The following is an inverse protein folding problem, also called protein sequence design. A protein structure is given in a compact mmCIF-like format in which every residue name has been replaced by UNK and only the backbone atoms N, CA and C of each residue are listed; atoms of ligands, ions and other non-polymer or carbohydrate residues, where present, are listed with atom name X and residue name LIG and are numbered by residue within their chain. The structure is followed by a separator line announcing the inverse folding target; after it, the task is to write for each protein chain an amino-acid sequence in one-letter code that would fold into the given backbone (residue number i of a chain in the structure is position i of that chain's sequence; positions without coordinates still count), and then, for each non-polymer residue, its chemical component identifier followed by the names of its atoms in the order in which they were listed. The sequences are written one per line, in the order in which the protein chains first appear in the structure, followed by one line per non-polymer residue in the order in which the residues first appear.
data_IF_319586729576
#
_entry.id   IF_319586729576
#
_cell.length_a   1.000
_cell.length_b   1.000
_cell.length_c   1.000
_cell.angle_alpha   90.00
_cell.angle_beta   90.00
_cell.angle_gamma   90.00
#
_symmetry.space_group_name_H-M   'P 1'
#
loop_
_entity.id
_entity.type
_entity.pdbx_description
1 polymer ?
#
# COMPACT_ATOMS: atom_id res chain seq x y z
N UNK A 1 -20.11 -31.02 -54.59
CA UNK A 1 -19.05 -30.80 -54.47
C UNK A 1 -19.40 -29.48 -53.82
N UNK A 2 -19.78 -28.46 -54.22
CA UNK A 2 -19.85 -27.03 -53.06
C UNK A 2 -19.95 -27.03 -51.82
N UNK A 3 -20.73 -28.23 -51.75
CA UNK A 3 -21.02 -28.41 -49.93
C UNK A 3 -20.03 -28.85 -49.20
N UNK A 4 -19.30 -29.26 -49.29
CA UNK A 4 -18.35 -30.73 -49.30
C UNK A 4 -16.80 -29.28 -49.19
N UNK A 5 -16.61 -28.33 -50.05
CA UNK A 5 -15.76 -27.40 -50.51
C UNK A 5 -15.99 -26.06 -49.14
N UNK A 6 -17.07 -25.64 -49.07
CA UNK A 6 -17.64 -25.22 -47.95
C UNK A 6 -17.18 -25.62 -46.62
N UNK A 7 -17.30 -26.85 -46.41
CA UNK A 7 -17.65 -27.17 -44.65
C UNK A 7 -15.93 -27.22 -44.80
N UNK A 8 -14.77 -27.26 -45.73
CA UNK A 8 -13.27 -27.12 -45.55
C UNK A 8 -13.07 -25.95 -45.46
N UNK A 9 -13.70 -24.91 -45.95
CA UNK A 9 -13.48 -23.42 -46.01
C UNK A 9 -13.47 -23.16 -44.41
N UNK A 10 -15.39 -23.74 -44.15
CA UNK A 10 -15.11 -23.17 -42.55
C UNK A 10 -14.28 -23.78 -41.41
N UNK A 11 -14.15 -25.37 -41.76
CA UNK A 11 -12.93 -25.85 -40.92
C UNK A 11 -11.92 -25.18 -41.09
N UNK A 12 -11.18 -24.65 -42.19
CA UNK A 12 -9.85 -23.73 -42.09
C UNK A 12 -10.16 -22.66 -40.87
N UNK A 13 -11.26 -21.64 -41.42
CA UNK A 13 -11.69 -20.53 -40.98
C UNK A 13 -11.58 -20.52 -39.07
N UNK A 14 -12.50 -21.77 -38.45
CA UNK A 14 -12.05 -22.37 -37.37
C UNK A 14 -10.61 -22.68 -36.85
N UNK A 15 -9.91 -23.21 -37.55
CA UNK A 15 -8.53 -23.64 -37.24
C UNK A 15 -7.65 -22.40 -37.23
N UNK A 16 -7.70 -21.00 -37.82
CA UNK A 16 -7.48 -20.32 -38.12
C UNK A 16 -7.54 -19.21 -36.74
N UNK A 17 -9.15 -18.96 -36.72
CA UNK A 17 -9.53 -18.94 -34.92
C UNK A 17 -8.76 -19.14 -34.11
N UNK A 18 -8.63 -20.34 -34.15
CA UNK A 18 -8.41 -21.33 -32.93
C UNK A 18 -6.63 -20.91 -32.78
N UNK A 19 -5.60 -20.95 -33.44
CA UNK A 19 -4.27 -20.21 -33.92
C UNK A 19 -4.06 -18.86 -33.33
N UNK A 20 -4.96 -17.77 -33.82
CA UNK A 20 -4.97 -16.57 -33.30
C UNK A 20 -5.10 -16.39 -31.86
N UNK A 21 -6.44 -17.18 -31.21
CA UNK A 21 -6.34 -17.75 -29.93
C UNK A 21 -5.09 -18.21 -29.14
N UNK A 22 -4.89 -18.73 -29.69
CA UNK A 22 -3.20 -19.57 -29.25
C UNK A 22 -2.51 -18.50 -28.88
N UNK A 23 -1.79 -17.65 -30.21
CA UNK A 23 -1.20 -16.68 -30.31
C UNK A 23 -1.34 -15.27 -29.06
N UNK A 24 -2.58 -15.10 -29.07
CA UNK A 24 -2.77 -13.95 -28.19
C UNK A 24 -2.61 -14.46 -26.89
N UNK A 25 -2.94 -15.86 -26.54
CA UNK A 25 -2.75 -16.71 -24.68
C UNK A 25 -1.30 -15.67 -24.45
N UNK A 26 -0.27 -15.64 -25.46
CA UNK A 26 0.89 -15.16 -24.89
C UNK A 26 1.25 -13.93 -25.40
N UNK A 27 1.98 -12.94 -24.01
CA UNK A 27 2.27 -11.81 -24.58
C UNK A 27 2.98 -11.30 -25.46
N UNK A 28 2.49 -10.29 -26.24
CA UNK A 28 2.84 -9.42 -27.27
C UNK A 28 4.98 -9.05 -27.56
N UNK A 29 5.00 -9.12 -25.39
CA UNK A 29 6.47 -8.89 -25.31
C UNK A 29 7.16 -10.33 -25.63
N UNK A 30 6.40 -10.98 -26.01
CA UNK A 30 7.50 -12.58 -26.11
C UNK A 30 7.72 -12.66 -28.03
N UNK A 31 6.82 -12.01 -28.90
CA UNK A 31 6.74 -12.13 -30.45
C UNK A 31 7.27 -10.81 -30.52
N UNK A 32 7.22 -9.87 -30.35
CA UNK A 32 8.30 -8.83 -31.18
C UNK A 32 9.15 -8.39 -30.84
N UNK A 33 9.88 -7.68 -31.73
CA UNK A 33 11.51 -7.10 -31.47
C UNK A 33 11.30 -5.98 -30.66
N UNK A 34 12.75 -5.85 -30.24
CA UNK A 34 12.75 -4.03 -28.55
C UNK A 34 12.03 -3.24 -29.33
N UNK A 35 12.29 -2.86 -30.71
CA UNK A 35 11.83 -1.47 -31.30
C UNK A 35 10.32 -1.37 -31.64
N UNK A 36 9.55 -2.43 -32.28
CA UNK A 36 7.94 -2.62 -32.24
C UNK A 36 7.58 -2.90 -30.42
N UNK A 37 8.22 -3.50 -29.79
CA UNK A 37 7.92 -3.14 -28.02
C UNK A 37 8.33 -2.10 -27.65
N UNK A 38 9.27 -1.16 -28.06
CA UNK A 38 9.02 0.67 -28.07
C UNK A 38 8.02 1.26 -28.61
N UNK A 39 7.78 1.18 -29.69
CA UNK A 39 6.36 1.68 -30.44
C UNK A 39 5.05 1.83 -29.66
N UNK A 40 4.90 0.34 -29.00
CA UNK A 40 3.60 -0.16 -28.72
C UNK A 40 3.53 0.42 -27.21
N UNK A 41 4.55 0.27 -26.39
CA UNK A 41 4.79 0.96 -25.37
C UNK A 41 4.44 2.60 -25.15
N UNK A 42 5.32 2.97 -26.41
CA UNK A 42 4.56 5.00 -26.32
C UNK A 42 3.48 4.73 -26.62
N UNK A 43 2.80 4.01 -27.39
CA UNK A 43 1.45 4.13 -27.81
C UNK A 43 0.73 4.20 -26.60
N UNK A 44 0.89 3.19 -26.00
CA UNK A 44 0.00 2.87 -24.78
C UNK A 44 0.47 3.86 -23.98
N UNK A 45 1.75 4.55 -23.80
CA UNK A 45 1.66 5.58 -22.84
C UNK A 45 0.51 6.74 -23.42
N UNK A 46 0.60 7.13 -24.66
CA UNK A 46 -0.48 8.03 -25.28
C UNK A 46 -0.97 8.22 -24.90
N UNK A 47 -2.18 6.49 -24.99
CA UNK A 47 -3.61 6.54 -24.35
C UNK A 47 -3.46 6.60 -23.31
N UNK A 48 -3.07 6.40 -22.40
CA UNK A 48 -2.81 6.25 -20.72
C UNK A 48 -2.73 7.83 -20.40
N UNK A 49 -2.19 8.55 -21.34
CA UNK A 49 -2.18 9.95 -20.89
C UNK A 49 -4.07 10.72 -21.29
N UNK A 50 -3.86 10.28 -22.62
CA UNK A 50 -5.32 11.35 -22.92
C UNK A 50 -6.39 10.89 -22.19
N UNK A 51 -7.00 9.48 -21.92
CA UNK A 51 -7.82 8.98 -20.86
C UNK A 51 -7.68 9.45 -19.20
N UNK A 52 -6.66 10.29 -18.54
CA UNK A 52 -6.03 10.92 -17.60
C UNK A 52 -6.46 12.19 -17.69
N UNK A 53 -6.19 12.93 -18.88
CA UNK A 53 -6.31 14.22 -19.22
C UNK A 53 -7.86 14.47 -19.42
N UNK A 54 -8.41 13.52 -20.66
CA UNK A 54 -10.36 13.84 -20.29
C UNK A 54 -10.99 13.24 -18.58
N UNK A 55 -10.75 12.37 -18.10
CA UNK A 55 -11.42 11.99 -17.06
C UNK A 55 -11.10 13.03 -15.63
N UNK A 56 -9.83 13.55 -15.68
CA UNK A 56 -9.52 15.16 -15.08
C UNK A 56 -10.24 16.06 -15.57
N UNK A 57 -11.11 16.64 -16.99
CA UNK A 57 -11.74 17.30 -17.23
C UNK A 57 -13.04 16.72 -16.84
N UNK A 58 -13.55 15.67 -16.84
CA UNK A 58 -15.10 15.52 -16.07
C UNK A 58 -15.11 15.41 -14.48
N UNK A 59 -14.00 14.99 -13.81
CA UNK A 59 -13.82 15.01 -12.71
C UNK A 59 -14.08 16.25 -11.81
N UNK A 60 -13.57 17.66 -12.59
CA UNK A 60 -13.84 18.80 -12.68
C UNK A 60 -15.09 19.18 -12.64
N UNK A 61 -16.45 18.59 -13.29
CA UNK A 61 -17.99 18.71 -13.29
C UNK A 61 -18.42 18.13 -12.34
N UNK A 62 -17.65 16.89 -11.58
CA UNK A 62 -18.75 15.87 -10.69
C UNK A 62 -18.22 16.50 -9.07
N UNK A 63 -17.18 16.79 -9.21
CA UNK A 63 -16.84 17.24 -7.32
C UNK A 63 -16.23 15.85 -6.71
N UNK A 64 -15.77 14.94 -7.50
CA UNK A 64 -15.21 13.80 -6.98
C UNK A 64 -13.85 13.50 -7.41
N UNK A 65 -12.95 13.35 -5.77
CA UNK A 65 -11.66 13.29 -5.95
C UNK A 65 -11.11 12.31 -6.10
N UNK A 66 -11.15 11.33 -6.90
CA UNK A 66 -9.94 10.48 -7.74
C UNK A 66 -9.12 10.89 -7.26
N UNK A 67 -7.94 10.35 -6.74
CA UNK A 67 -6.04 10.19 -6.75
C UNK A 67 -5.89 9.94 -8.51
N UNK A 68 -4.94 10.62 -8.90
CA UNK A 68 -4.64 10.75 -10.35
C UNK A 68 -3.63 9.05 -10.18
N UNK A 69 -3.44 8.60 -8.85
CA UNK A 69 -2.71 6.99 -8.95
C UNK A 69 -3.99 6.11 -8.72
N UNK A 70 -5.38 6.53 -8.57
CA UNK A 70 -6.65 5.66 -9.11
C UNK A 70 -6.80 5.52 -10.40
N UNK A 71 -7.27 6.51 -11.30
CA UNK A 71 -7.19 6.89 -12.33
C UNK A 71 -5.90 6.24 -13.39
N UNK A 72 -4.89 5.85 -12.75
CA UNK A 72 -3.69 5.40 -13.74
C UNK A 72 -4.07 4.07 -13.37
N UNK A 73 -4.00 3.38 -12.27
CA UNK A 73 -4.32 1.95 -11.81
C UNK A 73 -5.32 1.78 -13.03
N UNK A 74 -6.62 2.31 -12.40
CA UNK A 74 -7.63 2.17 -13.59
C UNK A 74 -7.53 1.84 -15.53
N UNK A 75 -7.19 2.91 -15.74
CA UNK A 75 -6.25 2.94 -17.14
C UNK A 75 -5.58 1.85 -17.75
N UNK A 76 -4.73 1.50 -16.64
CA UNK A 76 -3.26 0.35 -16.68
C UNK A 76 -4.06 -1.11 -16.83
N UNK A 77 -5.18 -1.16 -15.74
CA UNK A 77 -5.75 -2.60 -16.00
C UNK A 77 -6.46 -2.51 -16.25
N UNK A 78 -6.97 -1.99 -17.76
CA UNK A 78 -8.19 -2.08 -18.29
C UNK A 78 -8.07 -2.97 -19.58
N UNK A 79 -8.91 -4.04 -19.61
CA UNK A 79 -8.52 -5.35 -20.63
C UNK A 79 -8.91 -4.52 -22.06
N UNK A 80 -9.30 -3.37 -22.19
CA UNK A 80 -9.60 -2.95 -23.58
C UNK A 80 -8.55 -2.15 -24.05
N UNK A 81 -7.62 -1.74 -22.86
CA UNK A 81 -6.23 -1.10 -23.36
C UNK A 81 -5.38 -1.55 -23.72
N UNK A 82 -5.18 -3.66 -23.75
CA UNK A 82 -4.20 -4.52 -24.36
C UNK A 82 -4.58 -5.14 -25.31
N UNK A 83 -3.79 -4.55 -26.58
CA UNK A 83 -3.86 -5.31 -27.69
C UNK A 83 -3.65 -6.94 -27.80
N UNK A 84 -4.20 -7.64 -28.23
CA UNK A 84 -4.50 -9.12 -28.56
C UNK A 84 -2.78 -9.22 -29.85
N UNK A 85 -1.92 -9.97 -29.79
CA UNK A 85 -0.62 -10.29 -30.60
C UNK A 85 -1.35 -10.20 -31.93
N UNK A 86 -2.30 -10.77 -32.40
CA UNK A 86 -3.07 -10.69 -33.63
C UNK A 86 -3.45 -9.58 -34.35
N UNK A 87 -4.04 -8.73 -33.80
CA UNK A 87 -4.43 -7.23 -34.23
C UNK A 87 -3.06 -6.34 -33.93
N UNK A 88 -1.74 -6.47 -33.84
CA UNK A 88 -0.44 -5.75 -33.78
C UNK A 88 0.21 -6.11 -35.10
N UNK A 89 -0.24 -7.37 -35.42
CA UNK A 89 -0.08 -7.90 -36.74
C UNK A 89 -0.44 -7.79 -38.11
N UNK A 90 -1.31 -7.35 -37.72
CA UNK A 90 -2.26 -6.77 -38.59
C UNK A 90 -2.06 -5.68 -39.07
N UNK A 91 -1.95 -5.35 -40.31
CA UNK A 91 -1.01 -3.71 -40.75
C UNK A 91 -2.29 -3.05 -40.72
N UNK A 92 -2.42 -2.19 -39.95
CA UNK A 92 -3.32 -0.92 -39.98
C UNK A 92 -3.45 0.10 -40.58
N UNK A 93 -4.48 0.75 -41.20
CA UNK A 93 -4.65 1.53 -42.56
C UNK A 93 -3.82 2.65 -42.07
N UNK A 94 -3.46 2.87 -41.07
CA UNK A 94 -2.31 4.02 -40.92
C UNK A 94 -0.87 3.34 -40.84
N UNK A 95 -0.30 2.30 -40.75
CA UNK A 95 0.77 1.79 -41.54
C UNK A 95 1.10 1.74 -42.56
N UNK A 96 -0.10 1.03 -43.49
CA UNK A 96 -0.44 1.62 -45.27
C UNK A 96 -0.05 2.52 -45.74
N UNK A 97 -0.37 3.80 -45.13
CA UNK A 97 -0.50 5.32 -45.13
C UNK A 97 1.00 5.60 -44.67
N UNK A 98 1.71 5.16 -43.68
CA UNK A 98 2.88 5.94 -43.26
C UNK A 98 4.14 4.96 -44.20
N UNK A 99 3.96 3.90 -45.03
CA UNK A 99 4.43 2.86 -46.22
C UNK A 99 4.22 4.30 -47.57
N UNK A 100 2.88 4.49 -47.85
CA UNK A 100 2.97 5.42 -48.65
C UNK A 100 3.25 6.58 -48.90
N UNK A 101 3.44 7.58 -47.29
CA UNK A 101 4.07 8.89 -47.25
C UNK A 101 5.74 8.21 -47.42
N UNK A 102 6.28 7.29 -46.80
CA UNK A 102 7.70 7.12 -46.78
C UNK A 102 7.79 6.82 -48.41
N UNK A 103 7.21 6.03 -49.40
CA UNK A 103 7.40 6.42 -50.77
C UNK A 103 7.41 8.03 -51.07
N UNK A 104 6.01 8.69 -51.18
CA UNK A 104 6.32 9.62 -51.49
C UNK A 104 7.54 11.00 -51.27
N UNK A 105 7.88 10.76 -49.57
CA UNK A 105 9.33 11.06 -49.69
C UNK A 105 10.29 10.86 -50.09
N UNK A 106 10.63 9.80 -49.89
CA UNK A 106 11.72 9.37 -51.22
C UNK A 106 11.52 9.37 -52.79
N UNK A 107 10.36 9.71 -53.09
CA UNK A 107 9.81 10.26 -54.27
C UNK A 107 10.08 11.95 -54.59
N UNK A 108 10.27 12.83 -53.71
CA UNK A 108 10.57 13.99 -53.42
C UNK A 108 11.72 14.19 -53.05
N UNK A 109 12.50 13.49 -52.84
CA UNK A 109 13.96 13.31 -52.40
C UNK A 109 14.56 13.43 -53.53
N UNK A 110 14.46 12.62 -54.71
CA UNK A 110 15.07 12.82 -55.92
C UNK A 110 14.66 13.55 -56.72
N UNK A 111 13.82 14.46 -56.60
CA UNK A 111 13.26 16.22 -57.48
C UNK A 111 14.06 17.11 -56.88
N UNK A 112 14.15 16.81 -55.25
CA UNK A 112 15.20 18.06 -54.61
C UNK A 112 16.34 18.22 -54.91
N UNK A 113 17.02 16.69 -55.47
CA UNK A 113 18.60 16.79 -55.63
C UNK A 113 18.69 17.21 -57.11
N UNK A 114 17.48 17.48 -57.74
CA UNK A 114 17.49 18.12 -59.38
C UNK A 114 17.61 19.69 -59.22
N UNK A 115 17.00 20.50 -57.91
CA UNK A 115 17.19 21.79 -58.09
C UNK A 115 17.97 22.08 -57.11
N UNK A 116 18.83 21.79 -56.09
CA UNK A 116 19.51 22.20 -55.20
C UNK A 116 21.40 22.53 -56.25
N UNK A 117 21.62 23.22 -57.08
CA UNK A 117 22.30 23.99 -57.95
C UNK A 117 22.23 25.53 -57.94
N UNK A 118 21.33 25.83 -57.53
CA UNK A 118 21.24 27.48 -57.93
C UNK A 118 20.66 27.51 -56.24
N UNK A 119 21.62 28.66 -55.84
CA UNK A 119 21.54 29.69 -54.43
C UNK A 119 22.09 29.27 -52.95
N UNK A 120 22.75 28.78 -52.71
CA UNK A 120 23.42 29.54 -51.29
C UNK A 120 22.71 30.96 -50.82
N UNK A 121 21.82 31.03 -49.44
CA UNK A 121 22.81 32.18 -49.19
C UNK A 121 21.38 32.39 -48.09
N UNK A 122 21.66 32.55 -46.56
CA UNK A 122 21.23 33.62 -45.49
C UNK A 122 20.17 33.08 -44.91
N UNK A 123 20.33 33.07 -43.46
CA UNK A 123 19.72 33.37 -42.62
C UNK A 123 19.18 32.33 -41.01
N UNK A 124 20.10 32.71 -40.19
CA UNK A 124 19.23 31.76 -38.81
C UNK A 124 18.39 31.96 -38.10
N UNK A 125 17.98 31.61 -36.86
CA UNK A 125 17.20 31.65 -35.74
C UNK A 125 15.69 31.84 -35.60
N UNK A 126 14.83 30.22 -35.28
CA UNK A 126 14.04 30.42 -34.45
C UNK A 126 14.72 29.87 -32.97
N UNK A 127 13.53 31.30 -32.24
CA UNK A 127 13.28 31.17 -30.78
C UNK A 127 11.91 30.46 -30.65
N UNK A 128 11.70 30.12 -29.02
CA UNK A 128 10.74 30.33 -28.28
C UNK A 128 10.49 29.23 -26.96
N UNK A 129 11.26 29.62 -26.16
CA UNK A 129 11.77 28.34 -24.61
C UNK A 129 11.61 29.67 -23.82
N UNK A 130 10.86 30.82 -23.48
CA UNK A 130 10.80 31.94 -22.70
C UNK A 130 9.53 32.13 -22.01
N UNK A 131 8.40 31.19 -21.65
CA UNK A 131 7.43 31.64 -20.99
C UNK A 131 6.88 30.70 -19.99
N UNK A 132 7.66 30.20 -19.01
CA UNK A 132 7.31 29.82 -18.06
C UNK A 132 7.70 30.62 -16.46
N UNK A 133 9.15 31.26 -16.84
CA UNK A 133 9.70 31.85 -15.41
C UNK A 133 8.97 32.92 -14.97
N UNK A 134 8.47 33.48 -15.56
CA UNK A 134 8.13 35.16 -15.24
C UNK A 134 6.81 35.34 -14.31
N UNK A 135 6.29 34.28 -13.93
CA UNK A 135 4.77 34.60 -13.21
C UNK A 135 5.09 34.63 -11.49
N UNK A 136 6.28 34.05 -11.68
CA UNK A 136 6.60 33.37 -9.87
C UNK A 136 7.47 34.81 -9.44
N UNK A 137 8.26 35.91 -10.11
CA UNK A 137 9.12 36.94 -9.44
C UNK A 137 8.23 37.98 -8.79
N UNK A 138 6.58 37.90 -9.79
CA UNK A 138 6.33 39.46 -9.39
C UNK A 138 5.23 39.17 -8.17
N UNK A 139 4.99 38.11 -7.39
CA UNK A 139 4.32 37.71 -6.38
C UNK A 139 5.48 37.90 -4.97
N UNK A 140 6.48 38.46 -5.18
CA UNK A 140 7.68 38.36 -4.32
C UNK A 140 8.07 39.64 -3.87
N UNK A 141 8.17 40.72 -4.78
CA UNK A 141 8.13 41.89 -4.81
C UNK A 141 7.39 42.95 -3.97
N UNK A 142 5.81 42.28 -3.60
CA UNK A 142 5.32 43.24 -3.06
C UNK A 142 5.45 42.88 -1.87
N UNK A 143 5.80 42.02 -1.10
CA UNK A 143 5.90 41.83 0.62
C UNK A 143 7.36 42.12 1.10
N UNK A 144 8.24 43.00 0.43
CA UNK A 144 9.61 43.30 0.92
C UNK A 144 9.45 44.80 1.13
N UNK A 145 8.66 45.78 0.61
CA UNK A 145 8.44 47.03 1.02
C UNK A 145 7.35 47.50 2.30
N UNK A 146 7.34 46.68 3.29
CA UNK A 146 6.06 46.43 3.96
C UNK A 146 6.79 46.40 5.46
N UNK A 147 8.25 45.84 5.61
CA UNK A 147 8.74 45.57 6.85
C UNK A 147 10.26 46.05 7.03
N UNK A 148 10.59 47.47 6.71
CA UNK A 148 11.60 48.29 7.13
C UNK A 148 10.94 49.26 8.67
N UNK A 149 10.93 48.90 9.53
CA UNK A 149 11.08 50.24 10.63
C UNK A 149 11.07 50.03 12.08
N UNK A 150 10.91 48.59 11.93
CA UNK A 150 11.33 47.82 14.12
C UNK A 150 13.39 47.40 14.01
N UNK A 151 14.25 48.19 14.70
CA UNK A 151 14.78 47.32 14.92
C UNK A 151 15.21 45.99 14.96
N UNK A 152 14.08 45.59 16.40
CA UNK A 152 14.01 44.41 17.28
C UNK A 152 14.22 43.27 16.37
N UNK A 153 13.21 43.14 14.55
CA UNK A 153 13.52 42.41 14.29
C UNK A 153 14.87 41.71 13.24
N UNK A 154 15.88 42.38 13.21
CA UNK A 154 16.92 42.40 12.49
C UNK A 154 17.60 40.95 13.22
N UNK A 155 17.72 41.04 14.18
CA UNK A 155 18.41 39.71 14.82
C UNK A 155 17.63 38.49 14.45
N UNK A 156 16.41 38.68 14.68
CA UNK A 156 15.97 37.18 14.34
C UNK A 156 15.85 36.74 12.73
N UNK A 157 15.29 37.88 11.97
CA UNK A 157 16.01 37.49 10.20
C UNK A 157 17.56 37.03 10.11
N UNK A 158 18.68 37.32 10.84
CA UNK A 158 19.56 36.91 10.73
C UNK A 158 19.54 35.23 11.28
N UNK A 159 18.86 34.98 12.02
CA UNK A 159 19.00 33.99 13.13
C UNK A 159 18.32 32.84 12.20
N UNK A 160 17.03 33.10 11.26
CA UNK A 160 16.27 32.66 10.21
C UNK A 160 17.24 32.25 9.07
N UNK A 161 17.94 32.71 8.68
CA UNK A 161 18.49 32.94 7.33
C UNK A 161 20.14 32.00 7.85
N UNK A 162 20.33 31.58 9.19
CA UNK A 162 21.30 31.29 9.47
C UNK A 162 21.14 29.86 9.95
N UNK A 163 19.42 29.77 9.92
CA UNK A 163 18.50 28.24 10.16
C UNK A 163 18.39 27.99 8.93
N UNK A 164 18.38 28.15 7.66
CA UNK A 164 18.05 27.91 6.80
C UNK A 164 19.40 27.41 5.91
N UNK A 165 19.95 27.97 6.07
CA UNK A 165 21.60 27.86 5.73
C UNK A 165 22.03 26.40 6.51
N UNK A 166 22.21 26.31 7.53
CA UNK A 166 21.74 24.57 8.13
C UNK A 166 21.41 23.87 8.00
N UNK A 167 20.02 23.85 7.37
CA UNK A 167 18.99 22.91 6.56
C UNK A 167 19.71 22.85 5.66
N UNK A 168 19.86 23.91 4.41
CA UNK A 168 20.33 23.73 3.49
C UNK A 168 21.79 22.48 3.36
N UNK A 169 22.71 22.88 4.21
CA UNK A 169 23.89 22.58 4.29
C UNK A 169 23.62 20.64 4.49
N UNK A 170 22.79 20.50 5.85
CA UNK A 170 22.28 19.31 5.94
C UNK A 170 21.52 18.40 5.17
N UNK A 171 20.76 18.79 3.78
CA UNK A 171 19.84 18.44 3.47
C UNK A 171 21.26 17.82 2.22
N UNK A 172 22.12 18.82 2.22
CA UNK A 172 23.37 18.27 1.15
C UNK A 172 23.86 17.44 1.70
N UNK A 173 24.35 17.06 2.40
CA UNK A 173 24.98 16.19 3.56
C UNK A 173 24.51 14.78 3.28
N UNK A 174 23.08 15.10 3.62
CA UNK A 174 22.67 13.70 3.56
C UNK A 174 21.90 13.54 2.50
N UNK A 175 22.12 14.44 1.09
CA UNK A 175 22.09 14.06 -0.12
C UNK A 175 22.94 13.12 -0.86
N UNK A 176 24.37 14.10 -0.80
CA UNK A 176 25.64 13.43 -0.73
C UNK A 176 26.04 11.49 -0.24
N UNK A 177 25.10 11.80 1.50
CA UNK A 177 25.10 10.35 1.94
C UNK A 177 24.96 9.65 1.04
N UNK A 178 23.10 9.74 0.96
CA UNK A 178 22.73 8.87 -0.05
C UNK A 178 23.00 8.62 -2.09
N UNK A 179 23.68 9.41 -1.84
CA UNK A 179 24.70 9.49 -3.48
C UNK A 179 26.05 9.20 -3.90
N UNK A 180 26.55 8.33 -2.37
CA UNK A 180 27.66 7.72 -3.12
C UNK A 180 27.55 7.35 -4.23
N UNK A 181 27.81 8.27 -5.12
CA UNK A 181 28.51 8.12 -6.74
C UNK A 181 27.67 6.61 -7.19
N UNK A 182 26.07 7.03 -7.61
CA UNK A 182 25.75 6.10 -8.67
C UNK A 182 24.93 7.38 -9.21
N UNK A 183 24.79 6.86 -10.60
CA UNK A 183 24.26 7.32 -11.93
C UNK A 183 22.23 7.23 -11.57
N UNK A 184 21.83 7.91 -12.39
CA UNK A 184 20.41 8.09 -12.38
C UNK A 184 20.09 6.56 -12.50
N UNK A 185 20.51 6.16 -13.77
CA UNK A 185 20.19 5.05 -14.42
C UNK A 185 20.25 3.80 -13.34
N UNK A 186 21.55 3.90 -12.78
CA UNK A 186 22.34 2.80 -11.64
C UNK A 186 20.79 2.91 -10.28
N UNK A 187 20.36 4.11 -10.09
CA UNK A 187 19.69 3.93 -8.92
C UNK A 187 17.84 3.71 -9.05
N UNK A 188 17.78 4.01 -10.33
CA UNK A 188 16.51 3.01 -11.09
C UNK A 188 16.58 1.59 -11.43
N UNK A 189 17.80 1.13 -11.52
CA UNK A 189 17.79 0.02 -11.70
C UNK A 189 18.23 -1.03 -10.14
N UNK A 190 18.65 -0.23 -9.29
CA UNK A 190 18.62 -0.83 -7.71
C UNK A 190 17.36 -0.44 -7.19
N UNK A 191 16.31 0.05 -7.37
CA UNK A 191 14.88 0.27 -7.22
C UNK A 191 14.43 -0.78 -7.76
N UNK A 192 14.44 -1.17 -9.07
CA UNK A 192 13.45 -2.58 -9.84
C UNK A 192 14.33 -3.77 -9.53
N UNK A 193 15.14 -4.27 -8.65
CA UNK A 193 16.12 -5.24 -8.54
C UNK A 193 15.30 -5.32 -7.01
N UNK A 194 15.54 -4.33 -5.99
CA UNK A 194 14.64 -4.69 -5.06
C UNK A 194 13.31 -4.81 -5.06
N UNK A 195 12.62 -4.41 -6.14
CA UNK A 195 11.46 -5.03 -6.52
C UNK A 195 10.96 -6.15 -6.64
N UNK A 196 12.11 -6.93 -7.57
CA UNK A 196 11.94 -8.04 -8.27
C UNK A 196 12.41 -9.28 -6.62
N UNK A 197 13.06 -8.52 -5.80
CA UNK A 197 13.74 -9.52 -5.07
C UNK A 197 12.21 -9.58 -3.89
N UNK A 198 11.68 -8.19 -3.70
CA UNK A 198 10.43 -8.26 -2.72
C UNK A 198 9.15 -9.30 -3.34
N UNK A 199 9.23 -8.98 -4.63
CA UNK A 199 7.96 -10.02 -5.28
C UNK A 199 8.28 -11.25 -4.92
N UNK A 200 9.87 -11.29 -5.16
CA UNK A 200 10.16 -13.28 -5.17
C UNK A 200 9.82 -13.90 -3.91
N UNK A 201 10.47 -12.76 -2.78
CA UNK A 201 9.88 -13.24 -1.31
C UNK A 201 8.80 -13.48 -0.68
N UNK A 202 8.06 -12.97 -1.68
CA UNK A 202 6.21 -12.64 -1.45
C UNK A 202 5.65 -14.45 -2.35
N UNK A 203 6.37 -14.46 -3.37
CA UNK A 203 6.04 -15.56 -3.67
C UNK A 203 5.95 -16.75 -3.01
N UNK A 204 7.49 -16.61 -2.63
CA UNK A 204 7.83 -18.23 -1.50
C UNK A 204 7.49 -17.79 -0.18
N UNK A 205 6.83 -17.17 0.60
CA UNK A 205 6.05 -17.03 1.16
C UNK A 205 4.99 -17.66 1.45
N UNK A 206 4.39 -17.22 0.21
CA UNK A 206 2.85 -17.45 -0.37
C UNK A 206 2.76 -19.39 -0.66
N UNK A 207 3.64 -19.64 -1.20
CA UNK A 207 3.97 -20.99 -1.25
C UNK A 207 4.05 -22.00 -0.45
N UNK A 208 4.79 -21.56 0.47
CA UNK A 208 5.31 -22.23 1.95
C UNK A 208 3.80 -21.81 2.66
N UNK A 209 3.08 -20.90 3.00
CA UNK A 209 1.77 -21.43 4.06
C UNK A 209 0.65 -21.67 2.80
N UNK A 210 0.61 -21.93 1.95
CA UNK A 210 -0.40 -22.84 0.95
C UNK A 210 0.39 -24.68 1.33
N UNK A 211 1.19 -24.70 1.30
CA UNK A 211 1.99 -26.37 1.44
C UNK A 211 1.59 -26.77 2.66
N UNK A 212 1.39 -25.65 4.04
CA UNK A 212 1.08 -25.58 5.08
C UNK A 212 -0.12 -25.79 5.41
N UNK A 213 -1.28 -25.67 4.41
CA UNK A 213 -2.76 -26.00 4.65
C UNK A 213 -3.07 -27.33 4.23
N UNK A 214 -2.68 -27.69 3.06
CA UNK A 214 -2.89 -28.74 2.63
C UNK A 214 -2.53 -29.88 3.42
N UNK A 215 -1.41 -30.17 4.48
CA UNK A 215 -1.20 -30.92 5.29
C UNK A 215 -2.07 -31.02 6.21
N UNK A 216 -3.40 -30.46 6.25
CA UNK A 216 -4.58 -30.50 7.79
C UNK A 216 -5.30 -30.89 7.10
N UNK A 217 -5.97 -31.28 6.09
CA UNK A 217 -7.13 -32.40 5.44
C UNK A 217 -6.90 -33.53 4.36
N UNK A 218 -6.35 -34.60 5.56
CA UNK A 218 -6.59 -36.30 5.46
C UNK A 218 -6.80 -36.79 6.25
N UNK A 219 -7.83 -36.62 6.84
CA UNK A 219 -8.87 -37.64 7.85
C UNK A 219 -10.23 -38.11 7.75
N UNK A 220 -10.55 -39.03 7.01
CA UNK A 220 -12.18 -39.58 6.79
C UNK A 220 -12.33 -39.89 8.00
N UNK A 221 -14.01 -39.69 8.02
CA UNK A 221 -14.82 -40.00 7.45
C UNK A 221 -16.05 -40.64 7.98
N UNK A 222 -17.27 -40.21 7.05
CA UNK A 222 -18.88 -40.32 7.31
C UNK A 222 -19.50 -41.59 8.41
N UNK A 223 -20.43 -41.25 9.51
CA UNK A 223 -21.36 -42.01 9.18
C UNK A 223 -23.17 -41.69 9.92
N UNK A 224 -24.08 -41.32 9.73
CA UNK A 224 -24.97 -41.30 10.80
C UNK A 224 -25.39 -42.35 11.34
N UNK A 225 -25.77 -41.90 12.76
CA UNK A 225 -27.40 -43.05 13.11
C UNK A 225 -27.41 -42.82 14.57
N UNK A 226 -28.77 -42.61 15.06
CA UNK A 226 -29.49 -42.46 15.60
C UNK A 226 -29.53 -43.11 17.75
N UNK A 227 -29.95 -42.38 18.13
CA UNK A 227 -30.63 -43.08 19.29
C UNK A 227 -30.04 -43.81 20.87
N UNK A 228 -30.22 -43.63 22.14
CA UNK A 228 -30.28 -44.29 23.04
C UNK A 228 -29.35 -45.13 23.73
N UNK A 229 -28.81 -44.69 24.92
CA UNK A 229 -28.95 -45.60 26.39
C UNK A 229 -27.90 -46.18 26.82
N UNK A 230 -27.61 -46.18 27.78
CA UNK A 230 -27.24 -46.92 28.86
C UNK A 230 -25.76 -47.01 28.80
N UNK A 231 -25.08 -47.35 30.14
CA UNK A 231 -24.10 -47.93 30.58
C UNK A 231 -23.36 -49.03 30.72
N UNK A 232 -22.72 -49.84 30.86
CA UNK A 232 -21.52 -49.87 31.40
C UNK A 232 -20.09 -49.94 31.22
N UNK A 233 -19.38 -49.87 31.78
CA UNK A 233 -17.98 -50.56 31.80
C UNK A 233 -17.00 -51.11 30.80
N UNK A 234 -15.69 -50.49 30.69
CA UNK A 234 -14.97 -50.97 29.70
C UNK A 234 -14.01 -50.37 30.11
N UNK A 235 -12.49 -50.68 29.60
CA UNK A 235 -10.99 -49.41 30.43
C UNK A 235 -10.72 -48.69 29.26
N UNK A 236 -10.87 -47.28 29.41
CA UNK A 236 -9.52 -46.63 28.95
C UNK A 236 -8.80 -45.16 28.88
N UNK A 237 -8.07 -45.58 30.64
CA UNK A 237 -7.87 -44.27 31.45
C UNK A 237 -6.72 -43.53 30.79
N UNK A 238 -7.23 -42.18 29.69
CA UNK A 238 -6.71 -41.22 29.64
C UNK A 238 -6.99 -39.99 29.05
N UNK A 239 -8.37 -39.77 28.95
CA UNK A 239 -8.46 -38.41 29.04
C UNK A 239 -9.00 -38.11 30.46
N UNK A 240 -8.42 -37.51 30.92
CA UNK A 240 -8.45 -36.26 32.07
C UNK A 240 -9.79 -35.50 31.90
N UNK A 241 -10.76 -36.09 32.97
CA UNK A 241 -12.11 -35.37 32.80
C UNK A 241 -12.14 -33.68 33.27
N UNK A 242 -12.19 -32.71 31.96
CA UNK A 242 -12.00 -31.60 31.93
C UNK A 242 -12.73 -30.74 33.02
N UNK A 243 -11.65 -30.65 34.26
CA UNK A 243 -12.63 -29.89 35.47
C UNK A 243 -13.27 -28.82 34.89
N UNK A 244 -14.54 -28.65 35.25
CA UNK A 244 -15.26 -27.32 34.67
C UNK A 244 -14.51 -26.34 34.82
N UNK A 245 -14.41 -25.47 33.88
CA UNK A 245 -13.67 -23.78 34.08
C UNK A 245 -14.35 -22.75 34.77
N UNK A 246 -14.47 -22.56 35.38
CA UNK A 246 -15.14 -21.69 36.48
C UNK A 246 -14.32 -19.80 35.62
N UNK A 247 -15.28 -19.09 35.91
CA UNK A 247 -14.73 -17.84 36.04
C UNK A 247 -14.17 -17.32 36.79
N UNK A 248 -13.65 -15.73 37.28
CA UNK A 248 -13.63 -14.98 38.32
C UNK A 248 -14.39 -15.40 39.49
N UNK A 249 -15.35 -15.27 38.68
CA UNK A 249 -16.68 -14.79 39.58
C UNK A 249 -17.35 -16.34 39.97
N UNK A 250 -16.93 -17.26 40.09
CA UNK A 250 -17.42 -18.78 40.34
C UNK A 250 -18.37 -19.45 39.41
N UNK A 251 -18.20 -18.48 38.04
CA UNK A 251 -19.63 -19.02 37.30
C UNK A 251 -19.01 -20.66 35.71
N UNK A 252 -19.35 -21.35 35.82
CA UNK A 252 -19.11 -22.78 34.94
C UNK A 252 -19.27 -22.15 33.72
N UNK A 253 -18.03 -21.53 32.61
CA UNK A 253 -17.84 -21.23 31.27
C UNK A 253 -17.00 -22.20 30.27
N UNK A 254 -18.09 -22.54 29.69
CA UNK A 254 -17.93 -23.87 28.44
C UNK A 254 -17.05 -22.95 27.01
N UNK A 255 -16.28 -22.24 27.52
CA UNK A 255 -14.93 -21.34 26.66
C UNK A 255 -14.21 -22.37 26.54
N UNK A 256 -13.59 -22.77 25.06
CA UNK A 256 -12.30 -23.40 25.06
C UNK A 256 -10.87 -22.39 25.44
N UNK A 257 -11.42 -20.93 25.76
CA UNK A 257 -10.12 -20.21 26.06
C UNK A 257 -10.42 -20.25 27.73
N UNK A 258 -9.44 -20.33 28.51
CA UNK A 258 -9.01 -19.94 30.17
C UNK A 258 -8.62 -19.17 30.39
N UNK A 259 -8.96 -18.08 30.47
CA UNK A 259 -8.85 -17.10 31.46
C UNK A 259 -8.26 -16.59 32.27
N UNK A 260 -7.82 -18.15 33.68
CA UNK A 260 -7.39 -18.08 34.62
C UNK A 260 -5.86 -17.42 34.58
N UNK A 261 -5.75 -16.47 35.22
CA UNK A 261 -4.63 -15.61 35.11
C UNK A 261 -3.22 -16.58 36.01
N UNK A 262 -3.59 -17.47 36.42
CA UNK A 262 -2.67 -18.35 37.14
C UNK A 262 -2.71 -20.27 36.84
N UNK A 263 -3.46 -20.50 36.36
CA UNK A 263 -3.92 -22.07 36.30
C UNK A 263 -3.66 -23.16 35.02
N UNK A 264 -3.59 -22.12 33.49
CA UNK A 264 -3.00 -22.56 32.66
C UNK A 264 -1.96 -23.38 32.93
N UNK A 265 -1.76 -24.53 32.62
CA UNK A 265 -0.70 -25.49 33.51
C UNK A 265 0.06 -24.75 32.09
N UNK A 266 1.08 -24.91 33.08
CA UNK A 266 2.49 -23.84 32.12
C UNK A 266 3.35 -25.06 31.47
N UNK A 267 2.71 -24.50 29.66
CA UNK A 267 3.01 -25.41 28.56
C UNK A 267 4.21 -25.87 29.38
N UNK A 268 4.37 -27.20 29.69
CA UNK A 268 5.42 -27.83 30.08
C UNK A 268 7.07 -27.80 29.64
N UNK A 269 7.20 -26.85 28.38
CA UNK A 269 8.49 -27.40 27.67
C UNK A 269 8.84 -25.76 26.83
N UNK A 270 8.60 -24.66 27.69
CA UNK A 270 10.23 -23.43 27.70
C UNK A 270 9.98 -22.66 28.57
N UNK A 271 11.43 -22.96 29.51
CA UNK A 271 12.17 -22.71 29.79
C UNK A 271 12.88 -21.78 29.13
N UNK A 272 12.56 -21.23 28.18
CA UNK A 272 13.38 -21.16 26.87
C UNK A 272 13.11 -19.35 27.18
N UNK A 273 14.58 -18.87 27.22
CA UNK A 273 13.96 -17.41 27.38
C UNK A 273 13.59 -16.48 25.60
N UNK A 274 12.42 -17.06 25.24
CA UNK A 274 12.27 -17.53 23.58
C UNK A 274 11.28 -16.34 23.58
N UNK A 275 10.73 -15.93 22.15
CA UNK A 275 9.30 -15.17 22.12
C UNK A 275 9.31 -14.07 22.28
N UNK A 276 7.83 -13.50 22.29
CA UNK A 276 7.72 -11.68 22.41
C UNK A 276 6.89 -11.11 23.53
N UNK A 277 6.96 -11.33 24.59
CA UNK A 277 6.25 -11.46 25.30
C UNK A 277 7.42 -10.74 26.90
N UNK A 278 7.71 -9.47 26.39
CA UNK A 278 9.08 -9.05 26.86
C UNK A 278 8.69 -8.43 28.49
N UNK A 279 7.67 -8.37 28.86
CA UNK A 279 7.47 -8.29 30.00
C UNK A 279 7.17 -9.69 31.23
N UNK A 280 7.16 -11.04 30.42
CA UNK A 280 7.00 -12.13 30.91
C UNK A 280 8.28 -12.80 30.79
N UNK A 281 8.86 -12.59 30.40
CA UNK A 281 10.58 -12.54 29.92
C UNK A 281 11.26 -11.67 30.98
N UNK A 282 10.75 -10.42 31.12
CA UNK A 282 11.46 -9.77 32.36
C UNK A 282 11.34 -10.40 33.60
N UNK A 283 10.28 -10.57 33.91
CA UNK A 283 10.16 -11.51 34.99
C UNK A 283 10.92 -12.71 35.46
N UNK A 284 10.91 -13.14 34.15
CA UNK A 284 11.82 -14.33 34.44
C UNK A 284 13.39 -14.10 34.21
N UNK A 285 13.37 -13.41 34.14
CA UNK A 285 14.91 -12.85 34.37
C UNK A 285 14.99 -12.25 35.82
N UNK A 286 14.27 -11.48 36.18
CA UNK A 286 14.44 -11.06 37.61
C UNK A 286 14.30 -11.75 38.33
N UNK A 287 13.05 -12.92 38.54
CA UNK A 287 13.27 -14.53 39.39
C UNK A 287 14.50 -15.18 39.50
N UNK A 288 14.86 -15.71 38.57
CA UNK A 288 16.42 -15.91 38.56
C UNK A 288 17.48 -15.30 38.85
N UNK A 289 17.90 -14.18 38.66
CA UNK A 289 18.76 -12.83 39.47
C UNK A 289 18.20 -13.39 40.75
N UNK A 290 17.07 -13.47 41.28
CA UNK A 290 16.96 -13.11 42.35
C UNK A 290 16.99 -14.70 43.28
N UNK A 291 16.49 -15.70 42.28
CA UNK A 291 17.36 -16.79 43.11
C UNK A 291 18.70 -16.92 43.13
N UNK A 292 19.67 -17.07 42.06
CA UNK A 292 20.83 -16.66 41.95
C UNK A 292 21.44 -15.71 43.29
N UNK A 293 20.62 -14.50 43.51
CA UNK A 293 21.11 -13.65 44.80
C UNK A 293 20.84 -14.54 46.32
N UNK A 294 20.15 -14.85 46.00
CA UNK A 294 19.51 -15.35 47.33
C UNK A 294 20.15 -16.44 47.45
N UNK A 295 20.86 -17.72 46.90
CA UNK A 295 21.73 -18.61 47.16
C UNK A 295 23.15 -17.95 47.11
N UNK A 296 23.41 -16.63 46.30
CA UNK A 296 24.84 -16.17 47.34
C UNK A 296 25.04 -15.67 48.83
N UNK A 297 23.79 -15.45 49.27
CA UNK A 297 23.48 -15.18 50.52
C UNK A 297 23.89 -15.84 51.53
N UNK A 298 23.23 -17.90 51.01
CA UNK A 298 23.53 -19.04 51.71
C UNK A 298 24.56 -19.66 51.92
N UNK A 299 24.81 -20.05 50.02
CA UNK A 299 25.81 -20.42 49.59
C UNK A 299 26.61 -20.50 48.56
N UNK A 300 27.61 -19.48 48.52
CA UNK A 300 28.20 -19.13 47.61
C UNK A 300 28.80 -19.79 46.73
N UNK A 301 29.55 -21.51 46.74
CA UNK A 301 29.65 -22.35 45.91
C UNK A 301 28.82 -22.73 45.10
N UNK A 302 27.36 -23.07 45.74
CA UNK A 302 26.06 -23.50 45.01
C UNK A 302 26.03 -22.67 43.96
N UNK A 303 25.67 -21.11 44.30
CA UNK A 303 25.58 -20.01 43.65
C UNK A 303 26.56 -19.98 42.44
N UNK A 304 27.54 -20.18 42.37
CA UNK A 304 28.76 -20.28 41.26
C UNK A 304 28.28 -21.68 40.25
N UNK A 305 28.34 -22.62 40.82
CA UNK A 305 27.44 -23.59 40.07
C UNK A 305 26.05 -23.28 39.48
N UNK A 306 25.25 -23.04 39.77
CA UNK A 306 24.23 -22.57 39.70
C UNK A 306 24.10 -21.44 38.58
N UNK A 307 25.28 -20.33 38.08
CA UNK A 307 25.47 -19.73 37.94
C UNK A 307 26.15 -20.03 36.08
N UNK A 308 26.85 -21.02 36.26
CA UNK A 308 27.99 -21.41 35.90
C UNK A 308 27.12 -22.40 34.47
N UNK A 309 25.95 -22.91 34.98
CA UNK A 309 25.20 -23.56 34.61
C UNK A 309 24.12 -23.17 33.65
N UNK A 310 23.77 -21.68 33.80
CA UNK A 310 23.23 -20.96 33.41
C UNK A 310 23.93 -20.11 32.47
N UNK A 311 24.89 -20.13 31.92
CA UNK A 311 26.07 -19.08 31.05
C UNK A 311 26.09 -20.57 30.45
N UNK A 312 26.01 -21.49 30.44
CA UNK A 312 26.51 -22.91 29.66
C UNK A 312 25.06 -22.99 28.80
N UNK A 313 24.41 -23.37 29.46
CA UNK A 313 22.75 -23.37 28.99
C UNK A 313 22.21 -22.46 28.16
N UNK A 314 22.72 -21.58 28.52
CA UNK A 314 22.11 -20.26 27.49
C UNK A 314 23.50 -20.31 26.05
N UNK A 315 24.69 -20.35 26.50
CA UNK A 315 25.58 -20.20 25.44
C UNK A 315 24.97 -21.75 24.53
N UNK A 316 24.50 -22.92 24.84
CA UNK A 316 24.46 -24.41 24.08
C UNK A 316 23.21 -24.01 23.56
N UNK A 317 21.97 -23.13 23.75
CA UNK A 317 21.29 -22.36 23.43
C UNK A 317 21.40 -21.59 22.54
N UNK A 318 22.21 -21.15 22.63
CA UNK A 318 22.12 -20.08 21.61
C UNK A 318 22.94 -20.55 20.13
N UNK A 319 24.15 -21.73 20.17
CA UNK A 319 24.87 -22.61 19.31
C UNK A 319 23.37 -23.88 19.10
N UNK A 320 22.32 -23.98 19.27
CA UNK A 320 21.37 -24.65 18.60
C UNK A 320 20.53 -23.99 18.19
N UNK A 321 20.65 -22.92 17.69
CA UNK A 321 20.22 -21.29 17.25
C UNK A 321 19.07 -20.74 17.76
N UNK A 322 18.54 -21.04 19.07
CA UNK A 322 17.60 -20.76 19.93
C UNK A 322 17.99 -18.82 20.24
N UNK A 323 17.49 -18.41 19.77
CA UNK A 323 17.14 -16.74 19.70
C UNK A 323 16.79 -16.69 21.38
N UNK A 324 18.22 -16.80 22.55
CA UNK A 324 17.63 -16.43 23.85
C UNK A 324 17.64 -14.99 24.55
N UNK A 325 16.98 -14.63 24.75
CA UNK A 325 16.54 -13.10 24.86
C UNK A 325 16.46 -13.19 26.46
N UNK A 326 17.50 -12.71 27.27
CA UNK A 326 18.00 -12.83 28.81
C UNK A 326 18.61 -11.55 29.27
N UNK A 327 18.72 -10.36 28.60
CA UNK A 327 19.15 -9.03 28.55
C UNK A 327 18.21 -8.19 29.02
N UNK A 328 17.83 -7.81 30.68
CA UNK A 328 16.88 -6.96 30.96
C UNK A 328 16.86 -5.94 30.83
N UNK A 329 18.19 -5.06 30.25
CA UNK A 329 17.99 -3.93 30.11
C UNK A 329 16.85 -3.61 28.48
N UNK A 330 17.47 -4.80 27.38
CA UNK A 330 16.99 -4.60 26.26
C UNK A 330 15.36 -5.55 26.30
N UNK A 331 15.25 -5.74 27.13
CA UNK A 331 13.59 -6.69 27.75
C UNK A 331 12.95 -5.12 28.17
N UNK A 332 13.65 -4.45 29.10
CA UNK A 332 12.41 -3.19 29.44
C UNK A 332 12.56 -2.33 28.00
N UNK A 333 13.36 -2.12 27.21
CA UNK A 333 13.50 -1.34 25.96
C UNK A 333 12.35 -1.80 25.04
N UNK A 334 12.14 -3.07 24.80
CA UNK A 334 11.52 -3.84 23.96
C UNK A 334 9.63 -3.78 24.43
N UNK A 335 9.34 -3.90 25.88
CA UNK A 335 8.45 -3.89 26.35
C UNK A 335 8.14 -2.60 26.30
N UNK A 336 8.94 -1.53 26.59
CA UNK A 336 8.18 0.16 26.25
C UNK A 336 8.04 0.49 24.67
N UNK A 337 8.60 -0.19 23.74
CA UNK A 337 8.21 -0.13 22.79
C UNK A 337 6.74 -0.52 22.12
N UNK A 338 6.78 -2.01 22.71
CA UNK A 338 5.50 -2.36 21.98
C UNK A 338 4.11 -1.60 22.57
N UNK A 339 4.67 -1.07 23.99
CA UNK A 339 3.64 -0.20 24.63
C UNK A 339 3.24 0.72 24.09
N UNK A 340 4.46 1.42 23.00
CA UNK A 340 4.25 2.57 22.44
C UNK A 340 3.77 2.28 21.28
N UNK A 341 3.54 1.24 20.54
CA UNK A 341 3.14 0.90 19.37
C UNK A 341 1.39 1.09 19.89
N UNK A 342 1.23 0.47 21.13
CA UNK A 342 -0.62 0.53 21.34
C UNK A 342 -0.60 1.00 21.84
N UNK A 343 -0.35 2.42 22.40
CA UNK A 343 -0.54 3.82 22.10
C UNK A 343 -1.33 4.21 21.15
N UNK A 344 -0.11 4.07 19.79
CA UNK A 344 -0.16 4.53 18.88
C UNK A 344 -1.25 4.45 18.33
N UNK A 345 -1.75 2.80 17.99
CA UNK A 345 -3.14 2.19 17.92
C UNK A 345 -4.10 2.76 18.57
N UNK A 346 -4.40 2.67 19.85
CA UNK A 346 -5.21 3.57 20.58
C UNK A 346 -5.64 4.94 19.86
N UNK A 347 -4.66 5.75 19.98
CA UNK A 347 -4.73 7.11 19.56
C UNK A 347 -5.34 7.20 18.26
N UNK A 348 -5.58 6.45 17.29
CA UNK A 348 -5.55 6.03 15.62
C UNK A 348 -6.90 5.61 15.58
N UNK A 349 -7.95 4.59 16.65
CA UNK A 349 -8.85 3.92 16.82
C UNK A 349 -9.54 5.44 17.50
N UNK A 350 -9.19 5.91 18.51
CA UNK A 350 -10.04 7.24 19.29
C UNK A 350 -10.56 7.99 17.93
N UNK A 351 -9.49 8.46 17.53
CA UNK A 351 -9.21 9.28 16.21
C UNK A 351 -10.59 9.36 15.13
N UNK A 352 -10.63 8.12 15.20
CA UNK A 352 -11.39 7.59 13.89
C UNK A 352 -12.93 7.28 14.23
N UNK A 353 -13.00 7.25 15.59
CA UNK A 353 -14.09 7.09 16.54
C UNK A 353 -14.86 8.56 16.24
N UNK A 354 -13.68 9.75 16.92
CA UNK A 354 -14.43 10.78 16.93
C UNK A 354 -14.74 11.41 15.26
N UNK A 355 -14.05 11.37 14.60
CA UNK A 355 -14.21 11.78 13.02
C UNK A 355 -15.58 11.27 12.22
N UNK A 356 -16.09 9.42 12.94
CA UNK A 356 -17.18 9.41 12.56
C UNK A 356 -18.20 9.70 13.46
N UNK A 357 -17.90 10.50 14.33
CA UNK A 357 -19.10 10.97 14.95
C UNK A 357 -19.23 12.20 14.91
N UNK A 358 -18.41 13.37 14.03
CA UNK A 358 -18.18 14.09 14.11
C UNK A 358 -18.83 14.46 12.43
N UNK A 359 -18.74 13.39 11.53
CA UNK A 359 -19.69 13.46 10.13
C UNK A 359 -20.87 13.06 10.95
N UNK A 360 -21.07 11.98 11.47
CA UNK A 360 -22.34 11.70 11.47
C UNK A 360 -23.57 12.84 12.08
N UNK A 361 -23.02 13.63 13.32
CA UNK A 361 -23.27 15.14 13.93
C UNK A 361 -23.33 15.94 12.63
N UNK A 362 -22.64 16.48 11.88
CA UNK A 362 -22.49 17.02 10.80
C UNK A 362 -23.70 17.08 9.66
N UNK A 363 -23.96 15.51 9.61
CA UNK A 363 -24.73 15.28 8.52
C UNK A 363 -26.15 15.64 8.98
N UNK A 364 -26.09 15.25 10.41
CA UNK A 364 -27.50 15.91 11.15
C UNK A 364 -28.12 17.16 10.86
N UNK A 365 -26.67 17.53 11.28
CA UNK A 365 -26.85 19.12 11.53
C UNK A 365 -27.57 19.93 10.33
N UNK A 366 -26.70 19.42 9.27
CA UNK A 366 -27.24 19.75 7.99
C UNK A 366 -28.75 19.29 7.74
N UNK A 367 -29.20 18.31 7.78
CA UNK A 367 -30.43 17.80 7.96
C UNK A 367 -31.48 18.38 8.52
N UNK A 368 -31.11 19.12 9.98
CA UNK A 368 -31.65 20.01 10.90
C UNK A 368 -31.67 21.48 10.51
N UNK A 369 -30.66 21.65 9.63
CA UNK A 369 -30.66 23.45 9.02
C UNK A 369 -31.81 23.34 7.83
N UNK A 370 -31.87 22.17 7.10
CA UNK A 370 -32.62 22.35 5.70
C UNK A 370 -33.90 21.94 6.54
N UNK A 371 -34.46 21.13 7.30
CA UNK A 371 -35.57 20.84 8.11
C UNK A 371 -36.22 22.63 8.24
N UNK A 372 -35.72 23.25 9.12
CA UNK A 372 -35.61 24.35 9.41
C UNK A 372 -35.92 25.40 8.25
N UNK A 373 -34.86 25.65 7.15
CA UNK A 373 -35.08 26.39 6.13
C UNK A 373 -36.39 26.11 5.42
N UNK A 374 -36.93 24.72 4.77
CA UNK A 374 -37.98 24.24 4.54
C UNK A 374 -39.27 24.94 5.14
N UNK A 375 -39.12 24.84 6.84
CA UNK A 375 -40.36 25.30 7.47
C UNK A 375 -40.40 26.95 7.70
N UNK A 376 -39.35 27.60 7.58
CA UNK A 376 -39.76 29.14 7.64
C UNK A 376 -39.89 29.25 5.62
N UNK A 377 -39.17 28.74 4.93
CA UNK A 377 -39.65 28.86 3.94
C UNK A 377 -41.29 28.81 3.43
N UNK A 378 -42.07 28.17 4.24
CA UNK A 378 -43.53 27.50 4.47
C UNK A 378 -44.06 28.71 5.14
N UNK A 379 -43.30 29.12 6.15
CA UNK A 379 -44.18 30.30 6.69
C UNK A 379 -43.81 31.45 6.10
N UNK A 380 -42.97 32.31 5.16
CA UNK A 380 -42.71 33.36 4.32
C UNK A 380 -43.44 33.61 3.11
N UNK A 381 -43.80 32.10 2.89
CA UNK A 381 -44.98 31.88 2.08
C UNK A 381 -46.31 32.90 2.28
N UNK A 382 -46.35 32.17 3.38
CA UNK A 382 -47.68 32.52 3.77
C UNK A 382 -47.64 33.50 4.18
N UNK A 383 -46.75 34.49 4.81
CA UNK A 383 -46.38 35.66 5.30
C UNK A 383 -47.08 36.86 3.64
N UNK A 384 -45.56 36.41 3.36
CA UNK A 384 -46.33 37.34 1.26
C UNK A 384 -47.23 36.90 0.82
N UNK A 385 -47.95 36.14 0.70
CA UNK A 385 -49.41 35.50 0.07
C UNK A 385 -50.64 36.62 1.18
N UNK A 386 -49.93 36.72 2.26
CA UNK A 386 -51.25 37.28 2.82
C UNK A 386 -50.75 39.29 3.58
N UNK A 387 -49.87 39.41 2.63
CA UNK A 387 -49.60 40.43 2.64
C UNK A 387 -50.02 40.95 0.63
N UNK A 388 -49.33 40.42 -0.30
CA UNK A 388 -50.49 41.08 -1.25
C UNK A 388 -51.99 40.33 -1.15
N UNK A 389 -52.40 40.06 -0.23
CA UNK A 389 -53.96 39.64 -0.38
C UNK A 389 -54.39 41.15 0.37
N UNK A 390 -53.56 42.23 0.63
CA UNK A 390 -53.69 42.82 1.99
C UNK A 390 -53.82 42.79 3.50
N UNK A 391 -53.55 41.84 3.65
CA UNK A 391 -54.25 41.05 5.36
C UNK A 391 -53.11 41.26 6.11
N UNK A 392 -51.72 41.73 5.51
CA UNK A 392 -50.67 41.55 6.39
C UNK A 392 -50.20 43.29 6.17
N UNK A 393 -50.22 44.09 6.85
CA UNK A 393 -49.66 45.40 7.00
C UNK A 393 -48.26 45.64 7.24
N UNK A 394 -47.06 45.59 6.49
CA UNK A 394 -45.96 46.02 7.04
C UNK A 394 -45.08 47.05 8.18
N UNK A 395 -45.42 47.11 8.94
CA UNK A 395 -44.86 48.47 9.81
C UNK A 395 -45.80 48.92 10.97
N UNK A 396 -47.10 48.38 10.38
CA UNK A 396 -48.21 48.48 11.52
C UNK A 396 -48.83 47.23 12.55
#
# INVERSE_FOLDING_TARGET
MEEQDQALVDQVEKDNEFIKHMLDLIPPSVYFDKDTKAKLIHEKKKQIQGLIQGSKQNLKRDNRDLTEKALLKRAKFDPQQNLPVTQIQEPTKDDEEESEEEIEENKKDEKKKKKLKSKTSDRLEDGNYTKIKNKQKSKRRKRQDSISKDPNLKSSVSNLEELREKLKSRIEELKNKRQKNMTVDEIQEKKRLKRKESKLKLKIRKKTEKQNKNKGVTGNGSVDAVYNGALPAGPNKNTKAAKPVFNKEGKMVFSRFDFTEGTSKESKKSNKFAGKDYKKLLQKVEKQKEHVDRLKVSDKEKAKQVQEKITWTSALQRAEGIKVKDNPEMLKKAAKRKDKKKQIAKKHWTEREEKLKDKMEERQKKRQKNIKAKKQAKIDKKIKSAKKRGRIIPGF
#
